data_IF_552991574089
#
_entry.id   IF_552991574089
#
_cell.length_a   1.000
_cell.length_b   1.000
_cell.length_c   1.000
_cell.angle_alpha   90.00
_cell.angle_beta   90.00
_cell.angle_gamma   90.00
#
_symmetry.space_group_name_H-M   'P 1'
#
loop_
_entity.id
_entity.type
_entity.pdbx_description
1 polymer ?
#
# COMPACT_ATOMS: atom_id res chain seq x y z
N UNK A 1 -9.69 4.05 17.23
CA UNK A 1 -10.23 4.76 16.41
C UNK A 1 -11.69 3.67 15.89
N UNK A 2 -12.57 3.66 16.12
CA UNK A 2 -13.91 2.82 15.76
C UNK A 2 -14.02 3.16 14.30
N UNK A 3 -14.01 2.69 13.49
CA UNK A 3 -14.37 2.65 11.84
C UNK A 3 -15.78 1.99 11.99
N UNK A 4 -16.22 1.37 12.76
CA UNK A 4 -18.26 0.97 12.80
C UNK A 4 -18.72 2.35 12.50
N UNK A 5 -18.59 3.46 12.60
CA UNK A 5 -19.25 4.52 12.36
C UNK A 5 -19.17 5.16 10.75
N UNK A 6 -18.77 4.43 9.91
CA UNK A 6 -18.68 4.84 8.32
C UNK A 6 -18.94 3.47 7.84
N UNK A 7 -19.97 4.24 7.24
CA UNK A 7 -20.87 2.57 6.43
C UNK A 7 -19.97 2.80 5.53
N UNK A 8 -19.51 1.66 5.44
CA UNK A 8 -18.62 1.11 4.40
C UNK A 8 -19.15 1.49 2.85
N UNK A 9 -19.03 2.24 2.30
CA UNK A 9 -19.49 2.52 1.06
C UNK A 9 -18.47 1.32 0.15
N UNK A 10 -18.60 0.32 0.11
CA UNK A 10 -18.27 -0.81 -0.81
C UNK A 10 -17.90 -0.15 -2.45
N UNK A 11 -16.31 -0.22 -1.96
CA UNK A 11 -15.87 0.56 -3.41
C UNK A 11 -16.02 -0.09 -4.67
N UNK A 12 -16.32 -1.49 -4.48
CA UNK A 12 -16.13 -2.34 -5.71
C UNK A 12 -14.81 -2.18 -6.44
N UNK A 13 -15.17 -3.79 -7.01
CA UNK A 13 -13.58 -3.95 -7.80
C UNK A 13 -13.40 -2.91 -9.14
N UNK A 14 -12.23 -2.96 -9.45
CA UNK A 14 -11.67 -2.08 -10.37
C UNK A 14 -11.93 -2.74 -11.59
N UNK A 15 -12.54 -1.77 -12.64
CA UNK A 15 -12.58 -2.47 -14.07
C UNK A 15 -10.89 -2.29 -14.42
N UNK A 16 -10.54 -3.48 -15.58
CA UNK A 16 -9.46 -3.35 -16.04
C UNK A 16 -9.21 -2.13 -17.14
N UNK A 17 -10.35 -1.63 -17.33
CA UNK A 17 -9.59 0.18 -17.76
C UNK A 17 -9.83 1.04 -16.77
N UNK A 18 -9.65 0.54 -15.32
CA UNK A 18 -9.92 1.65 -15.02
C UNK A 18 -8.24 1.51 -13.63
N UNK A 19 -7.67 0.59 -14.46
CA UNK A 19 -5.91 0.46 -13.87
C UNK A 19 -4.99 -0.20 -14.77
N UNK A 20 -3.68 0.30 -14.28
CA UNK A 20 -2.95 0.32 -15.17
C UNK A 20 -2.34 -1.17 -15.33
N UNK A 21 -2.27 -2.12 -16.47
CA UNK A 21 -1.89 -3.08 -16.85
C UNK A 21 -0.55 -3.93 -15.86
N UNK A 22 0.10 -3.35 -15.32
CA UNK A 22 1.31 -3.91 -14.15
C UNK A 22 0.87 -3.57 -13.28
N UNK A 23 -0.20 -3.20 -12.90
CA UNK A 23 -0.95 -3.32 -11.30
C UNK A 23 -1.69 -4.33 -11.27
N UNK A 24 -2.59 -5.25 -12.35
CA UNK A 24 -3.53 -6.00 -12.14
C UNK A 24 -3.16 -7.35 -11.26
N UNK A 25 -1.93 -7.62 -11.64
CA UNK A 25 -1.42 -9.52 -10.84
C UNK A 25 -1.17 -8.94 -9.25
N UNK A 26 -1.17 -7.70 -8.86
CA UNK A 26 -1.25 -7.60 -7.37
C UNK A 26 -2.82 -7.19 -7.09
N UNK A 27 -3.49 -6.60 -8.16
CA UNK A 27 -4.68 -6.44 -7.58
C UNK A 27 -5.93 -7.58 -7.57
N UNK A 28 -5.31 -8.44 -8.21
CA UNK A 28 -5.60 -9.79 -8.28
C UNK A 28 -5.38 -10.82 -7.11
N UNK A 29 -4.62 -10.47 -6.28
CA UNK A 29 -4.34 -10.86 -4.93
C UNK A 29 -5.69 -10.21 -3.86
N UNK A 30 -6.13 -9.40 -4.07
CA UNK A 30 -7.16 -8.98 -2.93
C UNK A 30 -8.53 -9.33 -3.18
N UNK A 31 -8.93 -10.16 -1.94
CA UNK A 31 -10.05 -11.09 -2.38
C UNK A 31 -11.10 -9.88 -2.02
N UNK A 32 -12.54 -10.24 -2.74
CA UNK A 32 -13.61 -9.38 -2.48
C UNK A 32 -13.87 -8.34 -3.67
N UNK A 33 -14.30 -7.21 -2.69
CA UNK A 33 -14.69 -6.16 -3.70
C UNK A 33 -14.51 -5.07 -2.82
N UNK A 34 -13.99 -5.10 -1.42
CA UNK A 34 -13.72 -4.00 -0.70
C UNK A 34 -12.93 -3.96 -0.24
N UNK A 35 -11.93 -2.61 -0.71
CA UNK A 35 -10.67 -2.00 -0.34
C UNK A 35 -10.37 -1.81 0.74
N UNK A 36 -11.02 -1.04 1.33
CA UNK A 36 -10.96 -0.37 3.19
C UNK A 36 -11.19 -1.38 3.73
N UNK A 37 -11.85 -2.50 3.87
CA UNK A 37 -12.15 -3.86 4.44
C UNK A 37 -10.72 -4.69 4.23
N UNK A 38 -10.32 -5.13 3.17
CA UNK A 38 -8.86 -5.54 2.95
C UNK A 38 -7.92 -4.84 3.45
N UNK A 39 -7.57 -3.47 3.26
CA UNK A 39 -6.74 -2.64 4.58
C UNK A 39 -6.69 -2.75 5.88
N UNK A 40 -7.84 -3.03 5.99
CA UNK A 40 -7.87 -3.06 7.47
C UNK A 40 -7.28 -4.09 7.83
N UNK A 41 -7.85 -5.68 7.04
CA UNK A 41 -7.34 -6.73 7.74
C UNK A 41 -5.76 -6.89 7.66
N UNK A 42 -5.21 -6.47 6.38
CA UNK A 42 -4.15 -5.85 6.13
C UNK A 42 -3.01 -5.63 7.19
N UNK A 43 -3.48 -4.34 7.91
CA UNK A 43 -2.76 -3.31 8.88
C UNK A 43 -2.58 -4.68 10.11
N UNK A 44 -3.70 -5.29 10.80
CA UNK A 44 -3.68 -6.03 11.91
C UNK A 44 -2.75 -7.27 11.38
N UNK A 45 -2.92 -8.06 10.12
CA UNK A 45 -1.88 -9.20 9.82
C UNK A 45 -0.62 -8.77 10.04
N UNK A 46 -0.29 -7.93 9.20
CA UNK A 46 1.16 -7.09 9.28
C UNK A 46 1.76 -6.63 10.20
N UNK A 47 0.89 -5.99 11.09
CA UNK A 47 1.32 -5.72 12.53
C UNK A 47 1.55 -7.07 13.40
N UNK A 48 1.05 -8.12 13.76
CA UNK A 48 1.19 -8.50 14.22
C UNK A 48 2.51 -10.22 14.06
N UNK A 49 2.73 -10.16 12.21
CA UNK A 49 4.07 -10.33 11.89
C UNK A 49 5.30 -9.65 12.35
N UNK A 50 5.35 -8.44 12.20
CA UNK A 50 6.49 -7.19 12.53
C UNK A 50 6.68 -7.77 13.83
N UNK A 51 5.45 -7.22 15.17
CA UNK A 51 5.72 -7.29 16.13
C UNK A 51 6.43 -9.03 16.37
N UNK A 52 6.24 -9.49 15.85
CA UNK A 52 6.58 -11.52 16.30
C UNK A 52 7.44 -11.48 15.62
N UNK A 53 8.89 -10.23 15.27
CA UNK A 53 10.19 -10.60 14.71
C UNK A 53 11.18 -9.41 15.80
N UNK A 54 12.16 -10.27 16.36
CA UNK A 54 13.54 -9.61 16.86
C UNK A 54 14.33 -8.91 16.33
N UNK A 55 14.66 -7.51 16.78
CA UNK A 55 15.55 -6.64 16.07
C UNK A 55 16.86 -7.35 14.93
N UNK A 56 17.28 -8.19 15.82
CA UNK A 56 18.25 -8.91 15.67
C UNK A 56 18.38 -10.12 14.41
N UNK A 57 17.16 -10.50 14.60
CA UNK A 57 16.72 -11.57 13.32
C UNK A 57 16.31 -10.85 11.72
N UNK A 58 15.68 -9.12 12.05
CA UNK A 58 16.07 -8.83 10.71
C UNK A 58 17.19 -7.93 10.02
N UNK A 59 17.82 -8.02 11.23
CA UNK A 59 19.24 -6.97 10.84
C UNK A 59 19.91 -7.14 9.79
N UNK A 60 20.22 -6.31 8.29
CA UNK A 60 20.56 -6.84 7.22
C UNK A 60 20.26 -8.23 6.58
N UNK A 61 18.42 -8.78 6.70
CA UNK A 61 18.23 -9.77 5.83
C UNK A 61 17.61 -9.68 5.16
N UNK A 62 18.11 -9.81 4.06
CA UNK A 62 17.75 -9.92 2.74
C UNK A 62 17.68 -11.83 2.34
N UNK A 63 16.78 -11.94 1.63
CA UNK A 63 16.30 -13.60 1.12
C UNK A 63 18.00 -14.02 0.00
N UNK A 64 18.50 -12.57 -0.98
CA UNK A 64 19.41 -12.80 -1.58
C UNK A 64 19.75 -11.89 -1.96
N UNK A 65 21.27 -11.99 -2.58
CA UNK A 65 22.28 -11.21 -2.70
C UNK A 65 22.08 -9.81 -3.49
N UNK A 66 21.29 -8.79 -3.51
CA UNK A 66 21.31 -7.68 -4.34
C UNK A 66 19.90 -7.44 -4.28
N UNK A 67 19.34 -8.26 -3.23
CA UNK A 67 17.40 -8.03 -2.43
C UNK A 67 17.72 -7.10 -1.79
N UNK A 68 16.25 -6.16 -1.76
CA UNK A 68 15.90 -5.17 -0.74
C UNK A 68 16.00 -6.13 0.61
N UNK A 69 16.59 -5.80 2.16
CA UNK A 69 16.07 -6.21 3.33
C UNK A 69 14.82 -6.12 3.31
N UNK A 70 14.14 -7.30 4.73
CA UNK A 70 13.46 -6.92 4.99
C UNK A 70 12.95 -5.95 5.66
N UNK A 71 13.73 -4.75 6.77
CA UNK A 71 13.47 -3.48 6.43
C UNK A 71 12.92 -2.76 5.04
N UNK A 72 14.25 -2.72 4.16
CA UNK A 72 13.61 -1.47 3.44
C UNK A 72 12.64 -1.88 2.86
N UNK A 73 12.16 -3.49 2.77
CA UNK A 73 10.70 -3.97 2.25
C UNK A 73 9.64 -2.87 2.46
N UNK A 74 9.27 -2.97 4.11
CA UNK A 74 8.47 -2.67 5.24
C UNK A 74 8.50 -1.17 4.44
N UNK A 75 9.75 -0.12 4.72
CA UNK A 75 9.79 0.91 4.54
C UNK A 75 9.35 1.39 3.18
N UNK A 76 9.46 0.77 2.12
CA UNK A 76 8.70 0.84 0.88
C UNK A 76 7.47 0.99 0.82
N UNK A 77 6.77 -0.45 1.47
CA UNK A 77 5.27 -0.25 1.46
C UNK A 77 4.93 0.68 2.02
N UNK A 78 5.56 1.24 3.32
CA UNK A 78 4.77 2.47 3.42
C UNK A 78 4.72 4.03 2.66
N UNK A 79 6.33 3.78 1.89
CA UNK A 79 6.18 5.17 0.62
C UNK A 79 5.72 5.05 -0.52
N UNK A 80 5.23 3.15 -0.91
CA UNK A 80 4.12 3.44 -1.90
C UNK A 80 3.24 3.81 -1.34
N UNK A 81 2.64 3.33 -0.58
CA UNK A 81 1.05 3.53 0.31
C UNK A 81 0.88 5.64 0.50
N UNK A 82 1.54 5.76 1.18
CA UNK A 82 1.42 7.32 0.90
C UNK A 82 1.50 7.87 -0.35
N UNK A 83 2.21 7.82 -1.73
CA UNK A 83 2.48 8.13 -2.85
C UNK A 83 1.10 7.50 -3.57
N UNK A 84 0.80 6.43 -3.47
CA UNK A 84 -0.90 5.83 -3.55
C UNK A 84 -2.04 6.64 -2.96
N UNK A 85 -1.94 6.95 -2.06
CA UNK A 85 -2.55 7.28 -1.28
C UNK A 85 -2.75 9.48 -1.46
N UNK A 86 -1.95 9.96 -1.67
CA UNK A 86 -1.59 10.81 -2.26
C UNK A 86 -2.47 11.16 -3.63
N UNK A 87 -2.14 9.99 -4.78
CA UNK A 87 -3.08 10.03 -5.75
C UNK A 87 -4.49 9.75 -6.15
N UNK A 88 -4.66 9.44 -4.99
CA UNK A 88 -6.07 8.86 -4.69
C UNK A 88 -6.70 9.85 -4.08
N UNK A 89 -6.03 10.62 -3.28
CA UNK A 89 -6.59 12.20 -2.49
C UNK A 89 -6.72 12.94 -4.11
N UNK A 90 -5.64 13.19 -4.74
CA UNK A 90 -5.92 14.30 -5.98
C UNK A 90 -7.20 13.93 -6.95
N UNK A 91 -7.00 12.60 -7.47
CA UNK A 91 -8.30 12.13 -8.43
C UNK A 91 -9.55 12.56 -7.78
N UNK A 92 -10.01 12.10 -6.20
CA UNK A 92 -10.87 11.92 -5.88
C UNK A 92 -11.46 13.38 -5.29
N UNK A 93 -10.61 14.31 -5.41
CA UNK A 93 -11.14 16.26 -5.61
C UNK A 93 -10.99 16.51 -6.86
N UNK A 94 -10.73 15.70 -7.99
CA UNK A 94 -10.79 16.21 -9.49
C UNK A 94 -9.89 16.87 -10.11
N UNK A 95 -8.80 17.11 -9.40
CA UNK A 95 -7.53 16.87 -9.73
C UNK A 95 -7.16 16.25 -11.36
N UNK A 96 -7.14 17.07 -12.04
CA UNK A 96 -7.19 16.16 -13.67
C UNK A 96 -5.55 16.45 -13.98
N UNK A 97 -4.47 17.04 -13.15
CA UNK A 97 -2.98 17.08 -14.02
C UNK A 97 -2.54 15.37 -13.57
N UNK A 98 -1.87 15.42 -14.81
CA UNK A 98 -1.23 13.97 -15.10
C UNK A 98 -0.10 13.74 -13.44
N UNK A 99 -0.33 12.63 -12.87
CA UNK A 99 0.68 12.47 -11.62
C UNK A 99 1.89 11.86 -12.33
N UNK A 100 2.81 12.00 -11.45
CA UNK A 100 4.25 11.28 -12.15
C UNK A 100 4.69 9.94 -11.32
N UNK A 101 5.33 9.34 -12.32
CA UNK A 101 5.97 7.99 -12.25
C UNK A 101 6.95 8.28 -11.06
N UNK A 102 7.68 7.47 -9.84
CA UNK A 102 8.30 7.72 -9.27
C UNK A 102 9.70 6.71 -9.46
N UNK A 103 10.78 5.88 -9.21
CA UNK A 103 11.56 4.97 -8.89
C UNK A 103 11.82 4.74 -7.28
N UNK A 104 11.33 2.91 -7.29
CA UNK A 104 10.77 2.60 -6.23
C UNK A 104 12.68 2.18 -5.67
N UNK A 105 13.52 1.78 -6.36
CA UNK A 105 14.64 1.44 -6.13
C UNK A 105 15.84 3.03 -5.85
N UNK A 106 15.60 3.98 -5.97
CA UNK A 106 16.44 5.48 -5.59
C UNK A 106 15.52 5.78 -4.28
N UNK A 107 14.22 5.38 -4.19
CA UNK A 107 13.49 5.70 -3.01
C UNK A 107 14.28 5.04 -1.89
N UNK A 108 13.76 3.57 -1.88
CA UNK A 108 14.45 2.70 -0.96
C UNK A 108 16.60 3.15 -0.29
N UNK A 109 16.98 3.58 -1.64
CA UNK A 109 18.38 3.49 -1.37
C UNK A 109 18.84 5.03 -0.92
N UNK A 110 17.66 5.87 -0.74
CA UNK A 110 18.23 7.25 -0.07
C UNK A 110 17.30 7.02 1.25
N UNK A 111 16.55 6.37 1.39
CA UNK A 111 15.40 6.29 2.66
C UNK A 111 16.45 5.89 4.26
N UNK A 112 17.25 4.87 3.90
CA UNK A 112 18.14 4.97 5.49
C UNK A 112 17.48 3.64 5.91
N UNK A 113 16.51 2.97 5.49
CA UNK A 113 15.77 2.11 6.51
C UNK A 113 16.39 1.12 7.22
N UNK A 114 17.49 0.60 6.64
CA UNK A 114 17.87 -0.37 7.44
C UNK A 114 18.41 0.13 8.77
N UNK A 115 19.12 1.36 9.04
CA UNK A 115 19.84 1.84 10.02
C UNK A 115 18.45 2.33 10.90
N UNK A 116 17.17 2.42 11.12
CA UNK A 116 15.95 2.37 11.67
C UNK A 116 15.27 1.51 12.39
N UNK A 117 15.00 1.67 13.73
CA UNK A 117 14.99 0.24 14.69
C UNK A 117 13.53 0.16 13.70
N UNK A 118 13.10 -1.33 14.09
CA UNK A 118 12.16 -2.28 13.20
C UNK A 118 10.63 -1.73 14.09
N UNK A 119 11.08 -1.18 14.89
CA UNK A 119 9.65 -0.81 15.72
C UNK A 119 9.17 0.71 15.23
N UNK A 120 10.07 1.42 14.57
CA UNK A 120 10.00 3.18 13.86
C UNK A 120 9.29 2.58 12.75
N UNK A 121 9.40 1.73 12.01
CA UNK A 121 9.30 1.58 10.48
C UNK A 121 7.91 0.78 10.73
N UNK A 122 7.60 -0.07 11.94
CA UNK A 122 6.51 -0.36 12.52
C UNK A 122 5.29 0.74 12.72
N UNK A 123 5.79 1.30 13.36
CA UNK A 123 4.92 2.48 14.11
C UNK A 123 4.83 3.71 12.91
N UNK A 124 5.39 3.81 11.85
CA UNK A 124 5.68 4.64 10.33
C UNK A 124 4.62 3.86 9.42
N UNK A 125 4.35 2.80 9.16
CA UNK A 125 3.73 2.06 8.68
C UNK A 125 1.80 1.71 9.32
N UNK A 126 1.98 2.11 10.39
CA UNK A 126 0.36 2.14 11.07
C UNK A 126 0.25 3.21 10.88
N UNK A 127 1.02 4.52 10.69
CA UNK A 127 0.75 5.96 10.94
C UNK A 127 0.16 6.04 9.54
N UNK A 128 1.04 5.58 8.49
CA UNK A 128 0.47 5.58 7.08
C UNK A 128 -0.29 5.11 6.72
N UNK A 129 -0.81 3.74 7.22
CA UNK A 129 -2.34 2.99 6.86
C UNK A 129 -3.43 3.31 7.60
N UNK A 130 -3.38 4.01 8.81
CA UNK A 130 -4.30 4.75 9.64
C UNK A 130 -4.76 6.33 8.59
N UNK A 131 -4.28 7.01 8.19
CA UNK A 131 -4.05 8.67 7.38
C UNK A 131 -4.65 7.92 6.13
N UNK A 132 -4.26 6.58 5.54
CA UNK A 132 -4.97 6.29 3.96
C UNK A 132 -6.39 5.24 4.25
N UNK A 133 -6.52 4.76 5.20
CA UNK A 133 -8.05 4.30 5.73
C UNK A 133 -9.13 5.82 6.15
N UNK A 134 -8.55 6.74 6.94
CA UNK A 134 -9.13 7.42 7.25
C UNK A 134 -9.39 8.47 6.14
N UNK A 135 -8.73 8.67 5.05
CA UNK A 135 -9.43 9.00 3.53
C UNK A 135 -10.26 8.25 3.38
N UNK A 136 -9.83 7.35 3.05
CA UNK A 136 -10.53 6.28 2.08
C UNK A 136 -12.22 6.36 2.55
N UNK A 137 -12.24 5.99 3.75
CA UNK A 137 -13.78 5.63 4.54
C UNK A 137 -14.47 7.12 4.48
N UNK A 138 -13.59 8.14 4.48
CA UNK A 138 -14.66 9.43 4.58
C UNK A 138 -14.72 10.07 2.84
N UNK A 139 -14.83 9.33 1.98
CA UNK A 139 -14.59 9.49 0.57
C UNK A 139 -16.60 8.98 0.12
N UNK A 140 -17.05 10.86 -0.76
CA UNK A 140 -18.44 9.77 -1.32
C UNK A 140 -18.09 9.18 -2.39
N UNK A 141 -19.20 8.53 -2.47
CA UNK A 141 -19.49 6.93 -3.25
C UNK A 141 -18.82 7.34 -4.93
N UNK A 142 -19.45 8.71 -5.19
CA UNK A 142 -19.18 9.04 -6.81
C UNK A 142 -17.53 9.19 -6.70
N UNK A 143 -17.02 9.61 -5.31
CA UNK A 143 -15.10 9.78 -5.78
C UNK A 143 -14.55 8.25 -5.99
N UNK A 144 -15.17 7.12 -5.69
CA UNK A 144 -14.07 6.05 -5.70
C UNK A 144 -13.94 5.88 -7.17
N UNK A 145 -15.32 6.61 -8.51
CA UNK A 145 -15.55 5.63 -9.67
C UNK A 145 -14.38 6.60 -10.27
N UNK A 146 -14.11 8.37 -9.76
CA UNK A 146 -13.34 9.69 -10.53
C UNK A 146 -12.37 9.02 -11.46
N UNK A 147 -11.56 9.14 -12.41
CA UNK A 147 -10.07 8.82 -13.37
C UNK A 147 -9.64 9.88 -13.60
N UNK A 148 -7.96 9.76 -13.65
CA UNK A 148 -7.10 10.30 -13.46
C UNK A 148 -6.20 9.47 -14.12
N UNK A 149 -5.04 10.40 -14.62
CA UNK A 149 -3.43 9.94 -15.29
C UNK A 149 -2.77 9.97 -14.30
N UNK A 150 -2.22 8.47 -14.01
CA UNK A 150 -1.28 8.21 -13.12
C UNK A 150 -0.13 7.16 -13.68
N UNK A 151 1.31 8.26 -14.36
CA UNK A 151 2.16 7.28 -14.61
C UNK A 151 2.09 6.73 -16.24
N UNK A 152 1.03 7.57 -16.76
CA UNK A 152 0.87 7.71 -18.40
C UNK A 152 -0.90 6.61 -18.35
N UNK A 153 -1.14 6.25 -17.38
CA UNK A 153 -1.97 5.44 -17.09
C UNK A 153 -3.35 5.55 -17.17
N UNK A 154 -4.91 5.70 -17.55
CA UNK A 154 -5.73 5.76 -16.84
C UNK A 154 -6.11 5.12 -15.64
N UNK A 155 -6.25 5.92 -14.35
CA UNK A 155 -6.74 4.99 -13.16
C UNK A 155 -7.95 5.54 -12.51
N UNK A 156 -8.80 4.54 -11.55
CA UNK A 156 -10.15 5.13 -10.79
C UNK A 156 -9.27 5.30 -9.11
N UNK A 157 -9.99 6.09 -8.31
CA UNK A 157 -9.67 6.17 -7.01
C UNK A 157 -9.72 4.27 -6.07
N UNK A 158 -10.63 3.74 -6.53
CA UNK A 158 -10.74 2.60 -6.42
C UNK A 158 -9.76 1.73 -7.09
N UNK A 159 -9.38 1.83 -8.27
CA UNK A 159 -7.97 0.99 -8.63
C UNK A 159 -6.63 1.72 -8.11
N UNK A 160 -6.63 2.50 -7.57
CA UNK A 160 -5.83 3.05 -6.68
C UNK A 160 -5.45 2.62 -4.92
N UNK A 161 -7.08 2.28 -4.77
CA UNK A 161 -6.98 1.57 -3.06
C UNK A 161 -6.83 0.34 -2.95
N UNK A 162 -7.27 -0.45 -4.21
CA UNK A 162 -6.95 -2.01 -5.10
C UNK A 162 -5.49 -2.17 -5.26
N UNK A 163 -5.01 -1.51 -5.28
CA UNK A 163 -3.24 -1.58 -6.24
C UNK A 163 -2.79 -1.33 -4.19
N UNK A 164 -3.19 -0.39 -3.92
CA UNK A 164 -2.09 -0.47 -2.29
C UNK A 164 -2.31 -1.69 -1.41
N UNK A 165 -3.75 -2.06 -1.78
CA UNK A 165 -4.16 -3.58 -0.73
C UNK A 165 -2.87 -5.06 -1.36
N UNK A 166 -3.06 -4.80 -2.56
CA UNK A 166 -2.65 -5.73 -3.49
C UNK A 166 -1.19 -5.66 -3.58
N UNK A 167 -0.14 -4.82 -3.49
CA UNK A 167 0.95 -4.36 -3.57
C UNK A 167 1.89 -4.93 -2.33
N UNK A 168 0.81 -4.20 -0.99
CA UNK A 168 1.16 -4.98 0.20
C UNK A 168 0.95 -6.45 0.14
N UNK A 169 0.28 -7.26 -0.15
CA UNK A 169 -0.24 -8.60 0.21
C UNK A 169 1.18 -9.39 -0.96
N UNK A 170 1.43 -9.04 -1.96
CA UNK A 170 2.87 -9.36 -3.19
C UNK A 170 4.14 -9.13 -1.92
N UNK A 171 4.28 -7.86 -1.50
CA UNK A 171 5.11 -7.94 -0.72
C UNK A 171 4.99 -9.00 0.23
N UNK A 172 4.47 -8.86 1.03
CA UNK A 172 4.33 -9.65 2.60
C UNK A 172 4.24 -10.96 2.30
N UNK A 173 3.68 -11.47 1.14
CA UNK A 173 4.02 -12.91 0.66
C UNK A 173 4.81 -13.35 0.54
N UNK A 174 5.82 -12.47 -0.53
CA UNK A 174 7.43 -12.56 -0.69
C UNK A 174 8.69 -12.73 1.03
N UNK A 175 7.95 -12.26 1.87
CA UNK A 175 8.16 -12.26 3.18
C UNK A 175 8.20 -13.16 3.72
N UNK A 176 6.87 -13.54 4.05
CA UNK A 176 6.42 -15.05 4.49
C UNK A 176 7.27 -16.23 3.70
N UNK A 177 7.07 -16.31 2.61
CA UNK A 177 8.06 -17.49 1.24
C UNK A 177 9.57 -16.80 1.54
N UNK A 178 10.13 -16.12 1.89
CA UNK A 178 11.35 -16.08 1.04
C UNK A 178 12.60 -15.74 2.08
N UNK A 179 12.13 -14.89 3.11
CA UNK A 179 12.58 -14.13 4.18
C UNK A 179 12.41 -14.97 6.00
N UNK A 180 11.59 -15.52 5.79
CA UNK A 180 11.13 -15.87 7.47
C UNK A 180 11.00 -17.74 7.19
N UNK A 181 11.59 -18.21 6.43
CA UNK A 181 11.65 -19.56 6.01
C UNK A 181 12.79 -20.03 6.91
#
# INVERSE_FOLDING_TARGET
>A
MDFTRFSPTVSGRPHDDEIAAYAKPDIDLVAGDDAVAALMAQRRQTTLLVESLAEEQVRGLAYAPGKWTLKEVLGHIADDERIYAYRALCIARGDLAPLPSFDENRYVAAAGFETRPLADLLADYRSVRQATLTLLAGLPAEAWRRRGIVCDYTTSVRGLAFHIAGHELRHMRVVREKYLR
#
